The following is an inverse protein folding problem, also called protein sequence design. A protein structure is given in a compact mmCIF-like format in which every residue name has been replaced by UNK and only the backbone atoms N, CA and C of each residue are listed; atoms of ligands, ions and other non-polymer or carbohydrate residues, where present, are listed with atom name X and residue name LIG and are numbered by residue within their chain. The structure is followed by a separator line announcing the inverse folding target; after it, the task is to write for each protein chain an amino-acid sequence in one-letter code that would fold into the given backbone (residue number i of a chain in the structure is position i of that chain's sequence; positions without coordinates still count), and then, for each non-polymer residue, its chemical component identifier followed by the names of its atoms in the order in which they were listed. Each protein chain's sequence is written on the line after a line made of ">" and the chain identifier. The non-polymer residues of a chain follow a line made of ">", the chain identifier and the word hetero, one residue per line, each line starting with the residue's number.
data_IF_868493939460
#
_entry.id   IF_868493939460
#
_cell.length_a   1.000
_cell.length_b   1.000
_cell.length_c   1.000
_cell.angle_alpha   90.00
_cell.angle_beta   90.00
_cell.angle_gamma   90.00
#
_symmetry.space_group_name_H-M   'P 1'
#
loop_
_entity.id
_entity.type
_entity.pdbx_description
1 polymer ?
#
# COMPACT_ATOMS: atom_id res chain seq x y z
N UNK A 1 49.45 7.51 -10.77
CA UNK A 1 50.18 6.36 -11.46
C UNK A 1 49.18 5.11 -11.54
N UNK A 2 47.94 5.47 -11.55
CA UNK A 2 47.16 4.03 -12.29
C UNK A 2 47.01 4.35 -13.80
N UNK A 3 47.20 5.40 -14.59
CA UNK A 3 47.27 5.29 -15.58
C UNK A 3 48.06 4.13 -16.34
N UNK A 4 49.45 4.03 -16.20
CA UNK A 4 50.54 2.76 -16.91
C UNK A 4 49.85 1.67 -16.57
N UNK A 5 49.33 1.42 -15.56
CA UNK A 5 49.02 -0.13 -14.66
C UNK A 5 47.69 -0.47 -15.82
N UNK A 6 46.80 0.41 -16.10
CA UNK A 6 45.27 -0.14 -16.86
C UNK A 6 45.73 -0.49 -18.58
N UNK A 7 47.23 0.44 -19.39
CA UNK A 7 47.86 0.10 -20.15
C UNK A 7 48.47 -1.49 -20.61
N UNK A 8 48.60 -1.78 -19.35
CA UNK A 8 49.65 -3.06 -19.60
C UNK A 8 48.69 -4.00 -19.31
N UNK A 9 47.42 -3.99 -18.23
CA UNK A 9 46.96 -5.63 -17.92
C UNK A 9 45.32 -5.39 -18.56
N UNK A 10 44.93 -4.33 -19.10
CA UNK A 10 43.32 -4.36 -19.47
C UNK A 10 42.46 -4.77 -18.44
N UNK A 11 42.79 -4.78 -17.13
CA UNK A 11 42.37 -4.79 -16.00
C UNK A 11 42.76 -3.96 -15.04
N UNK A 12 41.97 -3.01 -14.11
CA UNK A 12 42.23 -2.49 -12.61
C UNK A 12 41.49 -3.15 -12.18
N UNK A 13 42.04 -3.95 -11.49
CA UNK A 13 42.05 -4.37 -9.83
C UNK A 13 41.59 -3.78 -9.00
N UNK A 14 40.37 -2.95 -9.07
CA UNK A 14 39.71 -2.23 -8.09
C UNK A 14 39.18 -3.09 -6.63
N UNK A 15 39.96 -4.04 -6.70
CA UNK A 15 40.10 -4.13 -5.11
C UNK A 15 41.43 -3.38 -3.87
N UNK A 16 40.83 -2.08 -4.14
CA UNK A 16 41.48 -1.07 -3.90
C UNK A 16 40.77 -1.09 -1.85
N UNK A 17 42.01 -1.56 -1.37
CA UNK A 17 41.54 -1.21 0.13
C UNK A 17 41.19 -0.56 0.63
N UNK A 18 40.18 -0.13 0.45
CA UNK A 18 39.10 0.75 0.85
C UNK A 18 37.86 0.78 1.03
N UNK A 19 37.29 -0.73 1.27
CA UNK A 19 36.02 -0.24 1.37
C UNK A 19 36.08 0.16 2.91
N UNK A 20 36.11 0.97 3.27
CA UNK A 20 36.28 2.38 4.26
C UNK A 20 35.08 1.37 5.09
N UNK A 21 35.53 0.66 6.49
CA UNK A 21 35.04 0.19 7.75
C UNK A 21 34.78 1.25 8.16
N UNK A 22 34.38 2.47 7.87
CA UNK A 22 33.92 3.66 7.97
C UNK A 22 32.63 4.03 7.69
N UNK A 23 32.06 3.49 6.20
CA UNK A 23 30.84 3.79 5.28
C UNK A 23 29.74 2.72 6.39
N UNK A 24 29.38 4.35 7.17
CA UNK A 24 27.99 4.41 7.52
C UNK A 24 26.61 4.20 7.08
N UNK A 25 26.71 3.03 6.47
CA UNK A 25 25.48 2.07 6.14
C UNK A 25 24.42 2.50 6.26
N UNK A 26 24.35 2.68 8.03
CA UNK A 26 22.80 2.76 8.56
C UNK A 26 22.51 4.54 7.93
N UNK A 27 23.34 5.37 8.55
CA UNK A 27 23.37 6.63 8.04
C UNK A 27 23.23 7.13 6.38
N UNK A 28 23.41 6.30 5.40
CA UNK A 28 23.10 6.19 3.82
C UNK A 28 22.15 5.69 4.10
N UNK A 29 21.45 4.45 4.40
CA UNK A 29 19.85 3.90 4.41
C UNK A 29 18.69 4.63 5.16
N UNK A 30 19.28 5.22 6.35
CA UNK A 30 18.66 6.45 6.94
C UNK A 30 18.28 7.96 6.27
N UNK A 31 19.39 8.06 5.62
CA UNK A 31 19.07 9.38 4.35
C UNK A 31 18.24 8.72 3.02
N UNK A 32 17.95 7.90 2.90
CA UNK A 32 17.45 7.49 1.61
C UNK A 32 16.01 6.78 2.32
N UNK A 33 15.88 6.42 3.74
CA UNK A 33 14.61 5.89 4.01
C UNK A 33 14.39 6.58 5.46
N UNK A 34 14.27 8.16 5.47
CA UNK A 34 13.80 8.63 6.32
C UNK A 34 12.51 7.91 7.54
N UNK A 35 13.23 8.19 9.05
CA UNK A 35 12.52 7.33 9.89
C UNK A 35 10.96 7.53 9.77
N UNK A 36 10.27 6.56 9.56
CA UNK A 36 8.72 7.03 9.27
C UNK A 36 8.46 7.28 10.84
N UNK A 37 7.43 8.21 10.86
CA UNK A 37 6.95 9.00 11.93
C UNK A 37 5.28 8.27 12.18
N UNK A 38 4.75 8.60 13.31
CA UNK A 38 3.77 8.35 13.59
C UNK A 38 2.62 9.31 12.65
N UNK A 39 3.20 10.91 12.66
CA UNK A 39 2.84 12.33 11.79
C UNK A 39 2.61 11.70 10.39
N UNK A 40 3.70 10.85 10.22
CA UNK A 40 3.57 10.31 8.05
C UNK A 40 2.44 9.44 8.74
N UNK A 41 2.27 8.60 9.16
CA UNK A 41 1.29 7.70 9.05
C UNK A 41 -0.37 8.90 8.66
N UNK A 42 -0.45 9.20 9.77
CA UNK A 42 -1.42 10.14 9.82
C UNK A 42 -1.84 10.81 8.76
N UNK A 43 -1.14 11.46 8.15
CA UNK A 43 -0.78 12.16 6.93
C UNK A 43 -1.31 11.42 5.67
N UNK A 44 -0.38 10.44 5.67
CA UNK A 44 -0.50 8.76 4.55
C UNK A 44 -2.01 8.93 4.75
N UNK A 45 -2.90 8.52 5.74
CA UNK A 45 -3.77 7.76 5.91
C UNK A 45 -4.79 9.01 5.42
N UNK A 46 -4.67 10.21 5.82
CA UNK A 46 -5.54 11.79 5.34
C UNK A 46 -5.44 11.76 3.60
N UNK A 47 -4.11 11.50 3.07
CA UNK A 47 -3.98 11.41 1.38
C UNK A 47 -4.83 10.17 0.80
N UNK A 48 -4.34 8.76 1.53
CA UNK A 48 -5.13 7.64 0.54
C UNK A 48 -6.54 7.67 1.25
N UNK A 49 -7.64 8.17 1.88
CA UNK A 49 -8.70 8.35 1.85
C UNK A 49 -9.47 9.38 1.19
N UNK A 50 -10.42 8.98 0.24
CA UNK A 50 -11.25 9.55 -0.81
C UNK A 50 -10.00 9.56 -2.04
N UNK A 51 -9.06 9.03 -2.33
CA UNK A 51 -7.81 9.49 -3.51
C UNK A 51 -8.61 8.15 -4.37
N UNK A 52 -8.04 8.16 -5.50
CA UNK A 52 -8.43 7.47 -6.80
C UNK A 52 -7.71 5.58 -6.42
N UNK A 53 -6.61 6.05 -5.75
CA UNK A 53 -5.79 4.96 -5.17
C UNK A 53 -6.60 4.25 -4.24
N UNK A 54 -7.32 4.72 -3.18
CA UNK A 54 -8.29 3.92 -2.62
C UNK A 54 -9.39 3.30 -3.17
N UNK A 55 -9.91 4.43 -4.44
CA UNK A 55 -11.22 3.64 -4.93
C UNK A 55 -10.24 2.20 -6.14
N UNK A 56 -9.58 2.37 -6.25
CA UNK A 56 -9.07 1.04 -7.05
C UNK A 56 -8.92 0.08 -6.45
N UNK A 57 -8.01 0.40 -5.15
CA UNK A 57 -7.65 -0.74 -4.06
C UNK A 57 -9.01 -1.38 -3.54
N UNK A 58 -10.01 -0.74 -3.38
CA UNK A 58 -11.27 -1.00 -2.91
C UNK A 58 -11.98 -1.87 -4.19
N UNK A 59 -11.84 -1.62 -5.20
CA UNK A 59 -12.43 -2.15 -6.72
C UNK A 59 -11.39 -3.70 -7.02
N UNK A 60 -10.53 -3.55 -6.48
CA UNK A 60 -9.50 -4.79 -6.42
C UNK A 60 -9.90 -6.08 -5.28
N UNK A 61 -10.30 -5.67 -3.84
CA UNK A 61 -10.63 -6.01 -3.20
C UNK A 61 -12.07 -6.63 -3.46
N UNK A 62 -12.83 -5.88 -3.68
CA UNK A 62 -14.41 -6.04 -4.32
C UNK A 62 -14.55 -7.54 -5.29
N UNK A 63 -13.27 -7.32 -6.24
CA UNK A 63 -13.42 -8.43 -7.33
C UNK A 63 -12.59 -9.53 -6.32
N UNK A 64 -11.94 -9.54 -5.99
CA UNK A 64 -10.72 -10.61 -5.37
C UNK A 64 -11.91 -11.58 -4.15
N UNK A 65 -12.60 -10.44 -3.35
CA UNK A 65 -13.66 -11.06 -2.59
C UNK A 65 -14.90 -11.47 -2.60
N UNK A 66 -15.35 -11.21 -4.08
CA UNK A 66 -16.56 -11.51 -4.76
C UNK A 66 -17.73 -10.69 -3.71
N UNK A 67 -16.84 -9.39 -3.26
CA UNK A 67 -18.05 -8.49 -2.41
C UNK A 67 -18.87 -8.68 -1.28
N UNK A 68 -17.60 -9.58 -0.07
CA UNK A 68 -18.26 -10.21 0.72
C UNK A 68 -17.49 -8.73 1.50
N UNK A 69 -18.38 -7.78 2.40
CA UNK A 69 -18.24 -6.83 2.96
C UNK A 69 -18.04 -7.06 4.26
N UNK A 70 -17.41 -7.99 4.91
CA UNK A 70 -16.88 -8.70 5.67
C UNK A 70 -15.18 -8.71 5.99
N UNK A 71 -15.05 -9.65 4.47
CA UNK A 71 -14.11 -9.44 4.51
C UNK A 71 -12.60 -7.97 3.59
N UNK A 72 -13.70 -7.63 2.68
CA UNK A 72 -13.49 -6.00 2.53
C UNK A 72 -13.44 -5.65 3.67
N UNK A 73 -13.55 -5.02 4.59
CA UNK A 73 -13.73 -4.15 5.70
C UNK A 73 -12.30 -4.59 6.32
N UNK A 74 -12.18 -5.61 6.98
CA UNK A 74 -10.74 -6.66 7.54
C UNK A 74 -9.51 -6.28 6.32
N UNK A 75 -10.00 -5.95 5.32
CA UNK A 75 -8.67 -6.19 4.55
C UNK A 75 -7.95 -4.78 4.05
N UNK A 76 -9.44 -4.15 3.68
CA UNK A 76 -8.96 -2.44 3.25
C UNK A 76 -7.80 -1.73 4.09
N UNK A 77 -7.01 -1.08 3.84
CA UNK A 77 -6.35 0.07 4.30
C UNK A 77 -7.30 0.85 4.94
N UNK A 78 -6.40 1.06 6.17
CA UNK A 78 -7.05 2.89 6.81
C UNK A 78 -8.52 2.40 7.12
N UNK A 79 -8.80 1.38 7.09
CA UNK A 79 -10.48 1.56 7.46
C UNK A 79 -10.85 0.91 8.80
N UNK A 80 -11.92 1.30 9.28
CA UNK A 80 -12.29 0.80 10.44
C UNK A 80 -14.11 0.52 10.40
N UNK A 81 -14.84 -0.01 10.98
CA UNK A 81 -16.23 0.00 11.21
C UNK A 81 -17.00 1.00 10.69
N UNK A 82 -16.41 2.03 11.17
CA UNK A 82 -17.22 3.50 11.12
C UNK A 82 -16.79 4.04 9.79
N UNK A 83 -16.01 3.70 8.69
CA UNK A 83 -15.65 3.96 7.22
C UNK A 83 -16.74 2.90 6.88
N UNK A 84 -17.38 1.86 7.27
CA UNK A 84 -18.17 1.64 6.23
C UNK A 84 -19.16 1.96 5.58
N UNK A 85 -19.74 3.13 5.82
CA UNK A 85 -20.84 3.80 4.98
C UNK A 85 -19.98 4.12 3.59
N UNK A 86 -18.27 4.83 3.69
CA UNK A 86 -18.37 5.36 2.81
C UNK A 86 -17.44 4.54 1.67
N UNK A 87 -17.29 3.50 2.53
CA UNK A 87 -16.09 1.98 1.43
C UNK A 87 -17.56 1.41 0.49
N UNK A 88 -18.28 1.49 1.39
CA UNK A 88 -19.95 0.98 0.66
C UNK A 88 -20.21 2.17 -0.52
N UNK A 89 -20.18 3.34 -0.26
CA UNK A 89 -20.82 4.31 -1.14
C UNK A 89 -19.61 4.31 -2.62
N UNK A 90 -18.11 4.12 -2.09
CA UNK A 90 -17.61 3.95 -3.40
C UNK A 90 -17.74 2.98 -4.14
N UNK A 91 -17.59 1.48 -3.21
CA UNK A 91 -17.97 0.52 -4.26
C UNK A 91 -19.16 0.65 -4.67
N UNK A 92 -20.65 1.32 -4.45
CA UNK A 92 -22.05 1.34 -5.32
C UNK A 92 -21.81 2.01 -6.30
N UNK A 93 -20.62 3.43 -6.01
CA UNK A 93 -20.60 3.97 -7.31
C UNK A 93 -19.88 3.36 -8.63
N UNK A 94 -18.52 2.46 -8.07
CA UNK A 94 -18.46 1.45 -8.77
C UNK A 94 -19.47 0.18 -9.68
N UNK A 95 -19.94 -0.22 -8.88
CA UNK A 95 -21.02 -0.55 -9.83
C UNK A 95 -21.73 -0.06 -10.50
N UNK A 96 -22.46 1.22 -9.93
CA UNK A 96 -23.32 2.03 -10.86
C UNK A 96 -22.58 2.39 -12.19
N UNK A 97 -21.31 2.96 -12.34
CA UNK A 97 -20.36 2.57 -13.59
C UNK A 97 -20.29 1.73 -14.71
N UNK A 98 -20.94 0.95 -13.66
CA UNK A 98 -20.24 -0.58 -14.75
C UNK A 98 -19.12 -1.00 -14.44
N UNK A 99 -18.47 -0.93 -13.88
CA UNK A 99 -16.21 -0.78 -13.57
C UNK A 99 -16.39 -2.39 -12.74
N UNK A 100 -17.23 -2.65 -12.01
CA UNK A 100 -17.16 -3.67 -11.21
C UNK A 100 -18.45 -4.86 -11.21
N UNK A 101 -19.15 -5.90 -11.51
CA UNK A 101 -20.06 -6.50 -11.54
C UNK A 101 -20.54 -6.59 -9.89
N UNK A 102 -22.13 -6.71 -9.77
CA UNK A 102 -23.18 -6.56 -9.02
C UNK A 102 -22.56 -7.93 -8.48
N UNK A 103 -22.19 -8.15 -6.99
CA UNK A 103 -21.86 -9.46 -6.49
C UNK A 103 -23.79 -9.53 -5.66
N UNK A 104 -23.78 -10.61 -5.34
CA UNK A 104 -25.06 -11.37 -4.46
C UNK A 104 -24.61 -11.05 -3.22
N UNK A 105 -23.47 -10.95 -3.02
CA UNK A 105 -23.10 -11.32 -1.50
C UNK A 105 -23.17 -9.46 -0.79
N UNK A 106 -22.99 -8.57 -2.18
CA UNK A 106 -22.99 -6.90 -1.89
C UNK A 106 -24.45 -6.61 -1.35
N UNK A 107 -24.80 -7.16 -2.77
CA UNK A 107 -26.43 -6.58 -2.98
C UNK A 107 -27.91 -6.89 -2.29
N UNK A 108 -27.37 -8.17 -1.88
CA UNK A 108 -28.50 -8.55 -0.30
C UNK A 108 -27.69 -9.24 0.71
N UNK A 109 -26.83 -8.69 1.16
CA UNK A 109 -26.24 -8.69 2.50
C UNK A 109 -26.93 -8.29 3.11
N UNK A 110 -27.20 -9.58 4.00
CA UNK A 110 -27.98 -9.28 5.11
C UNK A 110 -27.90 -8.45 6.73
N UNK A 111 -29.11 -7.84 7.09
CA UNK A 111 -28.76 -6.87 7.81
C UNK A 111 -28.66 -7.10 9.26
N UNK A 112 -28.44 -8.73 9.85
CA UNK A 112 -27.50 -9.48 10.86
C UNK A 112 -26.19 -9.49 10.07
N UNK A 113 -25.80 -9.04 9.21
CA UNK A 113 -24.07 -9.31 9.03
C UNK A 113 -23.60 -8.27 9.19
N UNK A 114 -24.61 -6.96 8.49
CA UNK A 114 -23.95 -5.46 8.43
C UNK A 114 -24.33 -5.42 10.27
N UNK A 115 -25.34 -5.74 11.44
CA UNK A 115 -25.40 -5.12 12.44
C UNK A 115 -24.29 -6.15 13.32
N UNK A 116 -23.57 -6.72 13.23
CA UNK A 116 -22.43 -7.54 13.83
C UNK A 116 -21.19 -6.98 13.61
N UNK A 117 -20.83 -6.59 12.32
CA UNK A 117 -19.88 -5.43 12.47
C UNK A 117 -19.34 -4.32 12.88
N UNK A 118 -21.22 -3.63 13.21
CA UNK A 118 -20.97 -2.52 14.22
C UNK A 118 -20.41 -2.54 15.43
N UNK A 119 -20.63 -3.92 16.08
CA UNK A 119 -20.13 -4.04 17.16
C UNK A 119 -18.87 -4.90 17.83
N UNK A 120 -18.13 -4.72 16.60
CA UNK A 120 -16.36 -4.71 16.26
C UNK A 120 -15.81 -3.93 17.02
#
# INVERSE_FOLDING_TARGET
>A
DQRAVYDEQGIVDEESDTLDQDRNWEEHWRRLFPKITLQDILDFEKQYKGSDEEVEDLKRLYLQLEGDMDLIMESALCCTYEDEPRVKEILQKAIDAEEVPAYKAFTHESAKKKNNRKRK
#
